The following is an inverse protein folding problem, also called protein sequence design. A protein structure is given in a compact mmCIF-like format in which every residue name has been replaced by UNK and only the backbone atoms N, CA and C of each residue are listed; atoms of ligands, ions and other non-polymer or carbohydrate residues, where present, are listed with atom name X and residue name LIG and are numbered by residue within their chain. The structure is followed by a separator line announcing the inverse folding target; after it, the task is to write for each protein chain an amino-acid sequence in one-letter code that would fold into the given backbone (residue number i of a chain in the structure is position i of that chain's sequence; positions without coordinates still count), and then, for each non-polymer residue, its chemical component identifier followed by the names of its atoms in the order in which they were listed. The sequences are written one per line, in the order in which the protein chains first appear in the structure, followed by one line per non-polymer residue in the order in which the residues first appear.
data_IF_501387890555
#
_entry.id   IF_501387890555
#
_cell.length_a   1.000
_cell.length_b   1.000
_cell.length_c   1.000
_cell.angle_alpha   90.00
_cell.angle_beta   90.00
_cell.angle_gamma   90.00
#
_symmetry.space_group_name_H-M   'P 1'
#
loop_
_entity.id
_entity.type
_entity.pdbx_description
1 polymer ?
#
# COMPACT_ATOMS: atom_id res chain seq x y z
N UNK A 1 -25.92 7.04 -6.98
CA UNK A 1 -25.33 6.23 -6.25
C UNK A 1 -24.69 7.41 -5.17
N UNK A 2 -25.09 7.31 -4.02
CA UNK A 2 -25.05 8.61 -2.51
C UNK A 2 -23.63 8.63 -2.81
N UNK A 3 -23.08 10.08 -2.56
CA UNK A 3 -22.16 10.41 -2.30
C UNK A 3 -21.11 9.73 -1.76
N UNK A 4 -21.64 9.64 0.04
CA UNK A 4 -21.11 8.82 0.83
C UNK A 4 -20.23 7.76 0.21
N UNK A 5 -21.17 6.65 -0.48
CA UNK A 5 -20.48 5.81 -1.16
C UNK A 5 -19.29 5.52 -1.56
N UNK A 6 -18.61 6.62 -2.30
CA UNK A 6 -17.68 6.79 -3.20
C UNK A 6 -16.24 7.49 -1.82
N UNK A 7 -16.76 7.97 -1.13
CA UNK A 7 -15.99 8.52 -0.06
C UNK A 7 -15.82 7.38 0.60
N UNK A 8 -16.60 6.64 0.86
CA UNK A 8 -16.46 5.40 1.81
C UNK A 8 -15.22 4.26 1.19
N UNK A 9 -16.19 3.84 -0.20
CA UNK A 9 -15.15 3.16 -1.21
C UNK A 9 -13.60 3.76 -1.17
N UNK A 10 -13.39 4.91 -1.41
CA UNK A 10 -12.26 5.84 -1.37
C UNK A 10 -11.17 5.59 -0.34
N UNK A 11 -12.12 5.65 1.12
CA UNK A 11 -11.08 5.55 2.07
C UNK A 11 -11.13 4.40 2.69
N UNK A 12 -11.93 3.41 2.31
CA UNK A 12 -11.30 1.74 2.62
C UNK A 12 -10.18 1.26 1.63
N UNK A 13 -9.98 1.41 0.61
CA UNK A 13 -9.25 1.40 -0.72
C UNK A 13 -8.06 2.18 0.06
N UNK A 14 -8.39 3.73 0.20
CA UNK A 14 -6.62 4.49 0.80
C UNK A 14 -6.11 3.38 2.26
N UNK A 15 -7.16 2.77 3.38
CA UNK A 15 -6.56 2.31 4.21
C UNK A 15 -6.47 0.99 3.74
N UNK A 16 -6.48 0.13 2.90
CA UNK A 16 -6.01 -1.35 2.26
C UNK A 16 -4.53 -0.81 1.72
N UNK A 17 -4.35 0.36 0.66
CA UNK A 17 -2.95 0.66 0.39
C UNK A 17 -2.51 0.85 1.57
N UNK A 18 -2.29 1.82 2.76
CA UNK A 18 -1.87 1.97 3.85
C UNK A 18 -1.60 0.79 4.58
N UNK A 19 -2.38 -0.30 4.85
CA UNK A 19 -1.99 -1.39 5.53
C UNK A 19 -1.08 -2.13 4.78
N UNK A 20 -0.79 -2.42 3.43
CA UNK A 20 0.34 -2.75 2.62
C UNK A 20 1.15 -2.53 2.77
N UNK A 21 1.26 -0.61 2.82
CA UNK A 21 2.71 0.13 3.25
C UNK A 21 3.17 -0.26 4.43
N UNK A 22 2.63 -0.33 5.39
CA UNK A 22 2.61 -1.05 6.91
C UNK A 22 3.71 -2.33 6.66
N UNK A 23 2.96 -2.87 6.14
CA UNK A 23 3.27 -4.76 5.85
C UNK A 23 5.08 -4.49 5.29
N UNK A 24 5.12 -3.96 4.06
CA UNK A 24 6.27 -3.40 3.85
C UNK A 24 7.42 -2.84 4.84
N UNK A 25 7.18 -2.05 5.47
CA UNK A 25 8.06 -1.47 6.87
C UNK A 25 8.28 -2.69 7.22
N UNK A 26 7.34 -3.53 7.99
CA UNK A 26 7.47 -4.75 8.79
C UNK A 26 8.57 -5.39 8.38
N UNK A 27 8.03 -5.83 7.57
CA UNK A 27 9.03 -6.76 6.58
C UNK A 27 9.90 -6.57 6.01
N UNK A 28 10.52 -5.84 5.75
CA UNK A 28 12.02 -4.78 5.37
C UNK A 28 12.67 -4.65 6.85
N UNK A 29 11.99 -4.46 7.75
CA UNK A 29 12.44 -3.99 8.82
C UNK A 29 13.22 -5.64 9.76
N UNK A 30 12.04 -6.54 9.33
CA UNK A 30 12.95 -8.09 9.73
C UNK A 30 13.85 -8.87 8.57
N UNK A 31 13.82 -8.24 7.52
CA UNK A 31 14.62 -8.56 6.55
C UNK A 31 16.08 -7.91 6.77
N UNK A 32 15.87 -6.87 7.71
CA UNK A 32 17.34 -6.29 8.69
C UNK A 32 17.51 -7.08 9.22
N UNK A 33 17.04 -7.46 10.06
CA UNK A 33 17.15 -7.89 11.47
C UNK A 33 17.58 -9.50 11.27
N UNK A 34 17.00 -10.04 10.30
CA UNK A 34 17.61 -11.33 10.09
C UNK A 34 18.99 -12.08 9.25
N UNK A 35 19.14 -10.55 8.69
CA UNK A 35 20.67 -10.97 7.80
C UNK A 35 21.00 -12.13 6.65
N UNK A 36 20.03 -12.52 6.05
CA UNK A 36 19.89 -13.44 5.53
C UNK A 36 21.26 -13.34 4.24
N UNK A 37 21.14 -14.54 3.36
CA UNK A 37 22.53 -14.52 2.62
C UNK A 37 21.90 -12.91 1.50
N UNK A 38 22.96 -12.83 0.74
CA UNK A 38 22.76 -11.41 -0.25
C UNK A 38 21.82 -12.04 -1.35
N UNK A 39 22.13 -13.52 -1.78
CA UNK A 39 20.68 -13.47 -2.79
C UNK A 39 19.70 -13.95 -2.35
N UNK A 40 19.32 -14.51 -1.73
CA UNK A 40 17.83 -13.99 -1.12
C UNK A 40 17.46 -13.03 -0.72
N UNK A 41 18.28 -12.17 0.01
CA UNK A 41 17.82 -10.23 0.29
C UNK A 41 17.55 -9.74 -0.45
N UNK A 42 17.95 -10.01 -1.83
CA UNK A 42 18.05 -9.33 -3.01
C UNK A 42 16.72 -9.79 -3.45
N UNK A 43 16.26 -11.02 -3.96
CA UNK A 43 14.66 -11.34 -4.57
C UNK A 43 13.50 -11.13 -3.07
N UNK A 44 14.23 -11.10 -1.91
CA UNK A 44 12.86 -10.58 -1.25
C UNK A 44 12.94 -9.16 -1.46
N UNK A 45 13.79 -7.90 -0.94
CA UNK A 45 13.85 -6.57 -1.67
C UNK A 45 13.35 -6.52 -3.00
N UNK A 46 13.49 -7.30 -3.94
CA UNK A 46 12.72 -6.92 -5.22
C UNK A 46 11.30 -7.16 -5.01
N UNK A 47 10.81 -8.33 -4.70
CA UNK A 47 9.13 -8.41 -4.24
C UNK A 47 8.55 -7.30 -2.99
N UNK A 48 9.64 -6.73 -1.85
CA UNK A 48 8.67 -5.67 -1.34
C UNK A 48 8.78 -4.30 -1.85
N UNK A 49 9.55 -4.11 -2.59
CA UNK A 49 9.58 -2.96 -3.62
C UNK A 49 8.76 -3.04 -4.72
N UNK A 50 8.19 -4.33 -5.32
CA UNK A 50 6.84 -4.32 -5.93
C UNK A 50 5.58 -4.67 -5.32
N UNK A 51 5.58 -5.02 -4.14
CA UNK A 51 4.57 -4.68 -3.42
C UNK A 51 4.05 -3.40 -2.79
N UNK A 52 5.16 -2.45 -1.97
CA UNK A 52 5.23 -1.32 -2.36
C UNK A 52 4.66 -0.34 -3.22
N UNK A 53 5.25 -0.79 -4.56
CA UNK A 53 4.68 0.27 -5.65
C UNK A 53 3.07 -0.04 -5.48
N UNK A 54 2.86 -1.33 -5.49
CA UNK A 54 0.85 -1.40 -5.48
C UNK A 54 0.43 -1.54 -4.83
N UNK A 55 0.89 -1.38 -3.37
CA UNK A 55 0.48 -0.05 -2.07
C UNK A 55 -0.24 1.05 -1.97
N UNK A 56 1.23 2.06 -2.43
CA UNK A 56 0.94 3.06 -3.11
C UNK A 56 -0.47 3.43 -4.21
N UNK A 57 -0.50 2.64 -5.41
CA UNK A 57 -0.60 2.55 -6.68
C UNK A 57 -2.23 2.78 -5.71
N UNK A 58 -2.36 1.53 -4.88
CA UNK A 58 -4.09 1.47 -3.82
C UNK A 58 -4.37 2.61 -3.48
N UNK A 59 -3.16 2.73 -2.63
CA UNK A 59 -3.63 4.40 -1.83
C UNK A 59 -4.05 5.25 -2.26
N UNK A 60 -3.27 6.01 -3.89
CA UNK A 60 -3.78 6.93 -4.53
C UNK A 60 -4.72 6.96 -5.11
N UNK A 61 -4.63 5.61 -5.68
CA UNK A 61 -6.48 5.31 -6.20
C UNK A 61 -7.69 5.61 -5.66
N UNK A 62 -7.35 5.09 -4.12
CA UNK A 62 -8.32 5.47 -2.82
C UNK A 62 -8.47 6.76 -2.82
N UNK A 63 -7.14 7.67 -2.68
CA UNK A 63 -7.68 8.82 -2.03
C UNK A 63 -8.06 9.75 -3.18
N UNK A 64 -7.99 9.06 -4.76
CA UNK A 64 -8.65 10.20 -5.67
C UNK A 64 -10.30 10.01 -6.22
N UNK A 65 -10.69 8.57 -5.69
CA UNK A 65 -12.17 8.45 -5.25
C UNK A 65 -12.68 9.15 -4.30
N UNK A 66 -12.03 9.53 -3.02
CA UNK A 66 -12.52 10.30 -2.42
C UNK A 66 -12.42 11.82 -2.03
N UNK A 67 -11.66 12.42 -3.17
CA UNK A 67 -11.58 13.73 -3.94
C UNK A 67 -12.28 14.16 -4.94
N UNK A 68 -12.62 13.13 -5.61
CA UNK A 68 -13.74 13.12 -6.81
C UNK A 68 -15.57 12.77 -6.03
N UNK A 69 -15.31 12.21 -5.03
CA UNK A 69 -16.26 11.96 -4.16
C UNK A 69 -16.83 13.37 -3.11
N UNK A 70 -15.92 14.53 -2.86
CA UNK A 70 -16.42 15.20 -2.52
C UNK A 70 -16.38 16.57 -3.46
N UNK A 71 -15.86 16.41 -4.73
CA UNK A 71 -16.04 17.38 -5.49
C UNK A 71 -17.62 17.58 -6.33
N UNK A 72 -18.37 16.40 -6.51
CA UNK A 72 -19.35 16.13 -6.81
C UNK A 72 -20.51 16.11 -6.37
#
# INVERSE_FOLDING_TARGET
MNLDIMVYIGGVTTAIGLAGLIYCILEAKRLKKDKPDPDVARVRLRTLVAVNMGSVAVAFMGLAFVVLGLML
#
